data_IF_546031326234
#
_entry.id   IF_546031326234
#
_cell.length_a   1.000
_cell.length_b   1.000
_cell.length_c   1.000
_cell.angle_alpha   90.00
_cell.angle_beta   90.00
_cell.angle_gamma   90.00
#
_symmetry.space_group_name_H-M   'P 1'
#
loop_
_entity.id
_entity.type
_entity.pdbx_description
1 polymer ?
#
# COMPACT_ATOMS: atom_id res chain seq x y z
N UNK A 1 -16.98 -5.95 3.54
CA UNK A 1 -16.28 -7.05 2.53
C UNK A 1 -16.42 -7.33 1.49
N UNK A 2 -15.79 -6.41 0.52
CA UNK A 2 -15.71 -6.62 -1.22
C UNK A 2 -14.67 -5.29 -1.63
N UNK A 3 -14.20 -4.65 -0.71
CA UNK A 3 -13.67 -3.35 -1.45
C UNK A 3 -12.75 -3.29 -1.84
N UNK A 4 -11.57 -4.87 -1.44
CA UNK A 4 -10.10 -4.89 -1.61
C UNK A 4 -10.01 -5.96 -3.10
N UNK A 5 -11.02 -6.56 -3.52
CA UNK A 5 -10.74 -7.59 -4.74
C UNK A 5 -9.92 -7.14 -6.04
N UNK A 6 -10.03 -5.37 -6.18
CA UNK A 6 -9.03 -5.09 -7.05
C UNK A 6 -8.06 -5.13 -6.96
N UNK A 7 -7.25 -5.46 -5.28
CA UNK A 7 -5.94 -5.55 -5.04
C UNK A 7 -5.37 -6.72 -5.05
N UNK A 8 -6.46 -7.22 -4.91
CA UNK A 8 -5.77 -8.95 -4.27
C UNK A 8 -6.24 -9.44 -6.20
N UNK A 9 -6.68 -8.97 -6.92
CA UNK A 9 -6.64 -9.21 -9.02
C UNK A 9 -5.56 -8.17 -9.45
N UNK A 10 -4.99 -7.40 -8.80
CA UNK A 10 -3.71 -6.60 -9.49
C UNK A 10 -2.55 -7.82 -10.37
N UNK A 11 -2.02 -7.36 -11.74
CA UNK A 11 -1.31 -8.15 -12.25
C UNK A 11 0.65 -8.10 -11.60
N UNK A 12 0.51 -7.02 -11.26
CA UNK A 12 1.84 -6.72 -10.14
C UNK A 12 1.78 -6.95 -8.96
N UNK A 13 0.52 -8.09 -8.32
CA UNK A 13 0.70 -8.57 -6.80
C UNK A 13 1.56 -9.24 -6.49
N UNK A 14 1.90 -9.57 -5.44
CA UNK A 14 2.81 -10.60 -4.61
C UNK A 14 2.04 -11.06 -3.96
N UNK A 15 2.01 -12.59 -3.47
CA UNK A 15 1.20 -13.22 -2.16
C UNK A 15 2.11 -13.00 -1.46
N UNK A 16 1.41 -12.86 -0.45
CA UNK A 16 2.20 -12.90 1.15
C UNK A 16 1.75 -14.23 2.04
N UNK A 17 1.27 -15.34 1.15
CA UNK A 17 0.59 -16.49 1.80
C UNK A 17 1.55 -17.15 2.48
N UNK A 18 2.83 -17.40 1.74
CA UNK A 18 4.38 -18.06 2.73
C UNK A 18 4.37 -17.36 4.05
N UNK A 19 4.02 -16.67 4.29
CA UNK A 19 4.20 -15.61 5.89
C UNK A 19 2.67 -15.65 6.38
N UNK A 20 1.62 -16.87 5.87
CA UNK A 20 0.81 -16.79 6.70
C UNK A 20 -0.16 -15.25 6.29
N UNK A 21 -0.31 -14.51 5.53
CA UNK A 21 -0.80 -13.23 5.52
C UNK A 21 -1.59 -13.19 4.11
N UNK A 22 -3.11 -12.66 4.37
CA UNK A 22 -3.69 -12.90 3.17
C UNK A 22 -3.65 -11.83 2.17
N UNK A 23 -3.30 -10.64 2.68
CA UNK A 23 -3.07 -9.48 1.89
C UNK A 23 -1.62 -9.60 0.67
N UNK A 24 -1.85 -8.79 -0.35
CA UNK A 24 -0.97 -8.56 -1.55
C UNK A 24 -0.05 -7.36 -1.00
N UNK A 25 1.32 -7.90 -1.80
CA UNK A 25 2.11 -6.70 -1.78
C UNK A 25 2.48 -6.20 -3.11
N UNK A 26 2.93 -5.01 -3.17
CA UNK A 26 3.53 -4.44 -4.59
C UNK A 26 4.39 -3.93 -4.80
N UNK A 27 5.99 -4.17 -6.15
CA UNK A 27 6.99 -3.94 -6.29
C UNK A 27 6.64 -1.95 -6.46
N UNK A 28 7.81 -1.25 -6.21
CA UNK A 28 7.76 -0.20 -6.03
C UNK A 28 7.39 0.44 -7.98
N UNK A 29 7.76 -0.28 -8.61
CA UNK A 29 7.22 -0.24 -10.34
C UNK A 29 5.40 -0.09 -10.23
N UNK A 30 4.75 -0.80 -9.58
CA UNK A 30 3.56 -0.48 -9.88
C UNK A 30 2.92 0.43 -8.90
N UNK A 31 3.14 0.88 -7.45
CA UNK A 31 2.68 1.91 -6.99
C UNK A 31 2.40 2.58 -7.60
N UNK A 32 2.86 3.70 -8.04
CA UNK A 32 1.95 4.80 -8.90
C UNK A 32 0.57 4.33 -9.80
N UNK A 33 0.08 3.27 -10.05
CA UNK A 33 -0.62 3.04 -10.90
C UNK A 33 -2.01 2.58 -9.58
N UNK A 34 -1.31 1.82 -8.67
CA UNK A 34 -2.17 1.38 -7.43
C UNK A 34 -2.64 2.89 -6.35
N UNK A 35 -1.74 3.16 -6.37
CA UNK A 35 -2.29 4.54 -5.55
C UNK A 35 -3.28 5.64 -6.62
N UNK A 36 -3.13 5.67 -7.82
CA UNK A 36 -4.49 6.60 -8.42
C UNK A 36 -5.38 5.78 -8.68
N UNK A 37 -5.30 4.22 -8.71
CA UNK A 37 -7.18 3.17 -8.73
C UNK A 37 -7.39 3.70 -7.38
N UNK A 38 -6.85 3.32 -6.05
CA UNK A 38 -7.17 4.24 -4.88
C UNK A 38 -7.82 5.24 -4.75
N UNK A 39 -6.86 6.36 -4.95
CA UNK A 39 -7.77 7.67 -5.20
C UNK A 39 -9.01 7.57 -5.85
N UNK A 40 -8.94 7.26 -7.14
CA UNK A 40 -10.04 7.15 -7.90
C UNK A 40 -11.56 6.26 -7.42
N UNK A 41 -11.27 5.43 -6.58
CA UNK A 41 -12.21 5.12 -5.73
C UNK A 41 -12.33 5.23 -4.17
N UNK A 42 -11.75 6.45 -3.40
CA UNK A 42 -12.29 7.08 -2.76
C UNK A 42 -11.52 6.56 -1.60
N UNK A 43 -10.40 5.96 -1.42
CA UNK A 43 -9.41 5.04 -0.40
C UNK A 43 -8.66 6.04 0.62
N UNK A 44 -8.83 5.70 1.94
CA UNK A 44 -7.77 5.65 2.60
C UNK A 44 -7.00 5.14 2.43
N UNK A 45 -5.74 5.73 2.91
CA UNK A 45 -4.39 4.68 3.13
C UNK A 45 -4.10 5.04 4.75
N UNK A 46 -4.16 3.96 5.38
CA UNK A 46 -4.07 3.98 6.77
C UNK A 46 -2.87 3.58 7.16
N UNK A 47 -2.20 3.20 5.76
CA UNK A 47 -0.22 2.88 6.35
C UNK A 47 0.02 1.43 5.24
N UNK A 48 1.38 0.71 5.81
CA UNK A 48 1.07 -0.83 5.34
C UNK A 48 3.01 -0.86 5.76
N UNK A 49 2.90 -2.52 5.41
CA UNK A 49 4.18 -3.11 5.79
C UNK A 49 5.32 -3.02 4.88
N UNK A 50 6.38 -2.89 5.16
CA UNK A 50 7.45 -3.54 3.88
C UNK A 50 7.94 -4.65 4.09
N UNK A 51 8.02 -5.64 2.84
CA UNK A 51 9.13 -6.91 3.22
C UNK A 51 10.20 -6.72 1.63
N UNK A 52 11.18 -7.58 1.91
CA UNK A 52 11.86 -8.04 1.34
C UNK A 52 11.32 -8.99 0.17
N UNK A 53 11.76 -8.68 -1.00
CA UNK A 53 11.72 -10.05 -2.00
C UNK A 53 12.77 -10.60 -2.41
N UNK A 54 13.30 -11.70 -1.89
CA UNK A 54 14.58 -12.52 -2.29
C UNK A 54 14.37 -13.46 -3.07
N UNK A 55 14.75 -13.95 -4.25
CA UNK A 55 14.78 -15.46 -4.92
C UNK A 55 13.09 -15.45 -5.31
N UNK A 56 12.14 -14.21 -5.62
CA UNK A 56 10.86 -14.18 -5.78
C UNK A 56 9.90 -14.66 -4.38
N UNK A 57 10.52 -14.82 -2.95
CA UNK A 57 10.25 -15.50 -2.10
C UNK A 57 9.97 -13.69 -0.86
N UNK A 58 9.07 -13.54 -0.10
CA UNK A 58 8.96 -12.36 0.57
C UNK A 58 9.39 -12.34 2.23
N UNK A 59 9.95 -12.12 2.57
CA UNK A 59 10.50 -11.96 4.06
C UNK A 59 10.07 -11.11 4.95
N UNK A 60 9.96 -11.06 6.08
CA UNK A 60 9.80 -9.69 6.94
C UNK A 60 10.87 -9.20 7.37
N UNK A 61 10.47 -7.63 7.11
CA UNK A 61 11.89 -6.55 7.60
C UNK A 61 11.26 -5.82 8.86
N UNK A 62 9.86 -5.98 9.51
CA UNK A 62 9.53 -5.44 10.08
C UNK A 62 9.26 -4.00 10.42
N UNK A 63 9.56 -3.52 9.05
CA UNK A 63 9.39 -1.56 8.66
C UNK A 63 8.27 -1.52 8.38
N UNK A 64 7.66 -0.60 8.68
CA UNK A 64 5.86 -0.55 8.66
C UNK A 64 6.12 1.62 8.37
N UNK A 65 4.68 1.46 7.93
CA UNK A 65 3.88 3.10 8.09
C UNK A 65 2.75 3.33 8.87
N UNK A 66 2.47 4.30 9.29
CA UNK A 66 1.25 4.83 9.59
C UNK A 66 0.86 6.16 9.24
N UNK A 67 -0.46 5.93 8.97
CA UNK A 67 -1.15 7.38 8.83
C UNK A 67 -2.17 7.50 9.72
N UNK A 68 -2.30 8.97 10.34
CA UNK A 68 -3.11 9.13 11.33
C UNK A 68 -4.56 10.00 10.35
N UNK A 69 -5.31 8.92 10.07
CA UNK A 69 -6.84 9.08 9.67
C UNK A 69 -7.54 10.43 10.52
N UNK A 70 -7.82 11.64 10.25
CA UNK A 70 -8.11 12.85 10.38
C UNK A 70 -9.72 12.72 10.47
N UNK A 71 -10.58 12.36 11.10
CA UNK A 71 -12.06 12.39 11.01
C UNK A 71 -12.51 13.90 10.48
N UNK A 72 -12.24 14.74 10.92
CA UNK A 72 -12.70 16.34 10.87
C UNK A 72 -12.44 17.00 9.59
N UNK A 73 -11.29 15.98 8.80
CA UNK A 73 -11.06 16.32 7.39
C UNK A 73 -12.50 15.85 6.71
N UNK A 74 -12.25 16.79 5.32
CA UNK A 74 -13.50 16.71 4.43
C UNK A 74 -12.84 15.09 3.66
N UNK A 75 -13.75 14.23 3.62
CA UNK A 75 -12.81 12.29 2.99
C UNK A 75 -12.20 12.82 1.74
N UNK A 76 -12.25 14.00 0.99
CA UNK A 76 -11.57 13.82 -0.43
C UNK A 76 -10.00 14.17 -0.08
N UNK A 77 -10.10 15.32 1.07
CA UNK A 77 -8.64 15.94 1.70
C UNK A 77 -7.91 14.81 1.77
N UNK A 78 -9.07 13.80 3.23
CA UNK A 78 -8.00 12.79 3.46
C UNK A 78 -7.61 11.87 2.40
N UNK A 79 -8.00 11.13 1.50
CA UNK A 79 -7.84 10.48 0.73
C UNK A 79 -6.41 11.38 0.23
N UNK A 80 -6.60 12.56 -0.42
CA UNK A 80 -5.68 13.07 -1.27
C UNK A 80 -4.13 12.99 0.01
N UNK A 81 -4.48 13.24 0.94
CA UNK A 81 -3.17 13.27 1.96
C UNK A 81 -2.13 11.87 2.22
N UNK A 82 -3.24 10.59 2.57
CA UNK A 82 -3.05 9.33 2.33
C UNK A 82 -2.56 9.23 1.66
N UNK A 83 -2.42 9.32 0.40
CA UNK A 83 -2.00 8.96 -1.05
C UNK A 83 -0.43 9.61 -1.08
N UNK A 84 -0.45 11.02 -0.33
CA UNK A 84 0.39 11.53 -0.41
C UNK A 84 1.74 11.36 0.74
N UNK A 85 1.41 10.51 1.82
CA UNK A 85 1.94 9.75 2.72
C UNK A 85 2.54 8.85 2.40
N UNK A 86 1.80 8.19 1.93
CA UNK A 86 2.28 6.39 1.36
C UNK A 86 3.29 6.78 -0.13
N UNK A 87 3.20 7.62 -0.97
CA UNK A 87 3.90 8.01 -1.66
C UNK A 87 5.37 8.10 -0.98
N UNK A 88 5.20 9.28 0.19
CA UNK A 88 6.19 9.83 0.23
C UNK A 88 7.75 8.30 0.92
N UNK A 89 6.85 7.86 1.77
CA UNK A 89 7.39 7.11 2.55
C UNK A 89 7.92 5.99 1.65
N UNK A 90 7.46 5.40 0.57
CA UNK A 90 7.66 4.31 0.01
C UNK A 90 8.78 4.80 -1.21
N UNK A 91 8.42 6.30 -1.73
CA UNK A 91 9.72 6.60 -2.57
C UNK A 91 10.96 7.01 -1.53
N UNK A 92 10.63 7.30 -0.40
CA UNK A 92 12.03 7.51 0.30
C UNK A 92 12.92 6.09 0.98
N UNK A 93 11.71 4.97 0.53
CA UNK A 93 12.20 4.14 1.01
C UNK A 93 12.97 3.12 0.00
N UNK A 94 12.26 2.85 -1.19
CA UNK A 94 13.04 3.03 -2.07
C UNK A 94 13.84 3.38 -2.57
N UNK A 95 14.26 4.83 -2.60
CA UNK A 95 15.80 5.20 -2.94
C UNK A 95 16.43 4.95 -1.64
N UNK A 96 16.42 4.65 -0.47
CA UNK A 96 17.01 4.38 0.66
C UNK A 96 17.94 3.24 0.30
N UNK A 97 17.14 2.04 0.13
CA UNK A 97 17.42 0.75 -0.04
C UNK A 97 16.87 -0.23 -1.51
N UNK A 98 16.54 0.36 -2.48
CA UNK A 98 16.83 -0.45 -3.60
C UNK A 98 15.39 -1.08 -3.83
N UNK A 99 15.23 -1.55 -4.72
CA UNK A 99 14.26 -2.33 -5.60
C UNK A 99 13.95 -4.15 -5.09
N UNK A 100 14.54 -4.30 -3.84
CA UNK A 100 14.12 -5.77 -3.52
C UNK A 100 12.93 -5.59 -2.31
N UNK A 101 12.34 -4.56 -2.51
CA UNK A 101 11.07 -3.93 -1.43
C UNK A 101 9.85 -4.16 -2.15
N UNK A 102 8.88 -4.95 -1.62
CA UNK A 102 7.08 -4.66 -1.54
C UNK A 102 6.79 -3.84 -0.31
N UNK A 103 5.51 -3.72 -0.89
CA UNK A 103 4.21 -2.91 0.13
C UNK A 103 3.17 -3.51 0.01
N UNK A 104 2.74 -3.91 1.14
CA UNK A 104 1.35 -4.11 1.27
C UNK A 104 1.16 -2.75 1.25
N UNK A 105 -0.35 -2.51 1.48
CA UNK A 105 -1.14 -1.57 1.62
C UNK A 105 -2.88 -1.51 2.56
N UNK A 106 -2.45 -0.93 3.64
CA UNK A 106 -3.71 -0.97 4.64
C UNK A 106 -4.72 -0.09 4.22
N UNK A 107 -5.92 -0.33 4.16
CA UNK A 107 -7.05 0.97 3.03
C UNK A 107 -8.46 0.81 3.63
N UNK A 108 -8.80 2.12 3.56
CA UNK A 108 -10.63 2.06 4.36
C UNK A 108 -11.02 2.77 3.02
N UNK A 109 -12.42 2.01 2.98
CA UNK A 109 -12.82 3.05 2.22
C UNK A 109 -13.86 4.10 2.54
N UNK A 110 -13.63 5.25 1.93
CA UNK A 110 -14.38 6.41 2.55
C UNK A 110 -15.96 6.16 1.62
N UNK A 111 -16.47 6.94 2.38
CA UNK A 111 -18.32 7.00 1.69
C UNK A 111 -17.81 8.72 1.93
N UNK A 112 -17.84 9.13 0.28
CA UNK A 112 -18.24 10.75 0.15
C UNK A 112 -19.44 11.21 -0.13
#
# INVERSE_FOLDING_TARGET
MDDIIFLTNHPGRVSLSSLGIGDPAFAYADIKNILQELSAGNYVILGGDVYRCQNGQPEITGDSWYYEHNHLLLAKNDVSNSIAAALSYIENYHKLNGAEYLYSLIVKKTHL
#
